data_IF_736205760978
#
_entry.id   IF_736205760978
#
_cell.length_a   1.000
_cell.length_b   1.000
_cell.length_c   1.000
_cell.angle_alpha   90.00
_cell.angle_beta   90.00
_cell.angle_gamma   90.00
#
_symmetry.space_group_name_H-M   'P 1'
#
loop_
_entity.id
_entity.type
_entity.pdbx_description
1 polymer ?
#
# COMPACT_ATOMS: atom_id res chain seq x y z
N UNK A 1 17.90 -9.53 -13.47
CA UNK A 1 17.53 -10.12 -14.37
C UNK A 1 16.61 -9.03 -14.17
N UNK A 2 15.86 -7.98 -15.36
CA UNK A 2 14.74 -7.38 -15.20
C UNK A 2 13.32 -8.13 -15.65
N UNK A 3 12.61 -7.88 -14.64
CA UNK A 3 11.19 -8.85 -14.61
C UNK A 3 10.44 -7.69 -15.27
N UNK A 4 9.61 -8.87 -16.34
CA UNK A 4 8.51 -8.12 -16.80
C UNK A 4 7.37 -7.47 -15.83
N UNK A 5 6.35 -6.44 -16.12
CA UNK A 5 5.03 -5.96 -15.90
C UNK A 5 4.63 -7.49 -15.71
N UNK A 6 4.59 -8.05 -16.41
CA UNK A 6 3.36 -9.15 -16.43
C UNK A 6 3.91 -10.42 -15.74
N UNK A 7 5.28 -10.31 -15.11
CA UNK A 7 5.86 -11.72 -14.42
C UNK A 7 5.45 -10.44 -13.13
N UNK A 8 5.37 -9.43 -12.48
CA UNK A 8 5.24 -8.89 -11.10
C UNK A 8 3.68 -9.11 -11.20
N UNK A 9 2.91 -8.83 -12.29
CA UNK A 9 1.16 -9.42 -11.70
C UNK A 9 1.09 -9.90 -11.72
N UNK A 10 2.14 -11.58 -12.33
CA UNK A 10 1.59 -12.84 -12.43
C UNK A 10 2.27 -13.70 -10.39
N UNK A 11 3.04 -12.88 -10.26
CA UNK A 11 4.07 -13.27 -8.11
C UNK A 11 2.36 -12.15 -8.21
N UNK A 12 2.23 -10.89 -7.83
CA UNK A 12 0.65 -10.05 -7.23
C UNK A 12 -0.17 -11.59 -6.80
N UNK A 13 -0.73 -12.13 -7.72
CA UNK A 13 -1.97 -12.76 -7.49
C UNK A 13 -1.24 -14.59 -6.99
N UNK A 14 0.01 -14.74 -7.66
CA UNK A 14 0.27 -15.85 -6.66
C UNK A 14 0.85 -15.65 -5.01
N UNK A 15 1.03 -14.65 -4.48
CA UNK A 15 1.83 -14.13 -3.28
C UNK A 15 -0.17 -13.97 -2.53
N UNK A 16 -0.30 -13.40 -3.24
CA UNK A 16 -2.05 -13.25 -2.47
C UNK A 16 -2.59 -14.44 -2.55
N UNK A 17 -2.66 -15.67 -3.08
CA UNK A 17 -3.31 -16.67 -3.27
C UNK A 17 -4.44 -16.54 -3.55
N UNK A 18 -4.73 -15.66 -4.78
CA UNK A 18 -5.88 -15.32 -5.51
C UNK A 18 -5.87 -16.04 -6.92
N UNK A 19 -6.84 -16.22 -7.23
CA UNK A 19 -7.01 -16.83 -9.31
C UNK A 19 -6.85 -15.92 -9.67
N UNK A 20 -6.56 -15.62 -11.01
CA UNK A 20 -6.59 -14.38 -11.81
C UNK A 20 -7.86 -14.34 -12.59
N UNK A 21 -7.87 -12.67 -12.43
CA UNK A 21 -9.35 -12.88 -13.64
C UNK A 21 -8.93 -13.36 -14.84
N UNK A 22 -10.33 -13.86 -15.14
CA UNK A 22 -10.22 -14.26 -16.63
C UNK A 22 -12.02 -14.25 -17.09
N UNK A 23 -12.34 -14.47 -18.61
CA UNK A 23 -13.63 -14.18 -18.89
C UNK A 23 -14.34 -14.78 -18.21
N UNK A 24 -14.43 -15.63 -17.21
CA UNK A 24 -15.30 -16.54 -16.97
C UNK A 24 -15.32 -16.03 -14.91
N UNK A 25 -14.09 -15.45 -14.73
CA UNK A 25 -13.81 -15.12 -13.02
C UNK A 25 -13.78 -13.62 -12.86
N UNK A 26 -14.71 -13.13 -11.95
CA UNK A 26 -14.58 -11.60 -12.13
C UNK A 26 -13.15 -11.14 -11.16
N UNK A 27 -13.20 -9.82 -11.23
CA UNK A 27 -12.49 -8.91 -10.86
C UNK A 27 -12.23 -9.12 -9.21
N UNK A 28 -11.25 -8.97 -8.53
CA UNK A 28 -10.56 -9.42 -7.17
C UNK A 28 -10.86 -8.81 -6.80
N UNK A 29 -10.70 -8.55 -5.25
CA UNK A 29 -11.26 -7.39 -4.27
C UNK A 29 -9.57 -7.09 -3.78
N UNK A 30 -9.67 -5.91 -3.84
CA UNK A 30 -8.04 -4.96 -3.80
C UNK A 30 -7.77 -5.61 -2.52
N UNK A 31 -9.05 -5.85 -1.43
CA UNK A 31 -8.21 -6.49 0.05
C UNK A 31 -7.87 -7.97 -0.25
N UNK A 32 -7.98 -8.24 -1.15
CA UNK A 32 -7.92 -9.73 -1.16
C UNK A 32 -5.93 -9.80 -1.68
N UNK A 33 -5.88 -8.67 -2.73
CA UNK A 33 -4.59 -8.67 -3.18
C UNK A 33 -3.62 -8.08 -2.15
N UNK A 34 -3.93 -6.82 -1.38
CA UNK A 34 -2.84 -6.03 -0.56
C UNK A 34 -2.72 -7.38 0.46
N UNK A 35 -3.44 -7.90 1.15
CA UNK A 35 -3.70 -9.03 2.00
C UNK A 35 -2.57 -9.85 1.47
N UNK A 36 -1.74 -9.99 1.00
CA UNK A 36 -0.95 -11.34 0.78
C UNK A 36 0.41 -10.43 0.98
N UNK A 37 0.93 -9.05 0.94
CA UNK A 37 1.99 -8.34 1.38
C UNK A 37 2.47 -8.05 2.30
N UNK A 38 1.39 -8.45 3.87
CA UNK A 38 1.50 -8.02 5.08
C UNK A 38 0.78 -6.53 4.94
N UNK A 39 -0.07 -5.96 3.70
CA UNK A 39 0.02 -4.60 3.99
C UNK A 39 -1.33 -4.31 4.04
N UNK A 40 -2.00 -3.71 5.14
CA UNK A 40 -3.13 -2.68 5.52
C UNK A 40 -3.87 -2.09 4.37
N UNK A 41 -5.03 -1.51 4.93
CA UNK A 41 -5.46 -0.79 4.14
C UNK A 41 -6.29 0.43 5.25
N UNK A 42 -6.42 1.41 5.62
CA UNK A 42 -7.08 2.05 6.35
C UNK A 42 -7.79 3.60 6.02
N UNK A 43 -8.34 3.80 6.33
CA UNK A 43 -9.17 4.79 6.16
C UNK A 43 -9.32 6.39 7.47
N UNK A 44 -8.72 7.54 6.57
CA UNK A 44 -8.87 8.29 7.29
C UNK A 44 -9.09 9.64 7.06
N UNK A 45 -9.94 10.25 8.10
CA UNK A 45 -10.56 11.57 7.55
C UNK A 45 -9.66 12.85 7.60
N UNK A 46 -9.64 13.44 6.62
CA UNK A 46 -9.03 14.67 6.21
C UNK A 46 -7.46 13.51 6.21
N UNK A 47 -7.10 13.28 5.45
CA UNK A 47 -5.83 11.98 5.30
C UNK A 47 -4.84 13.60 4.68
N UNK A 48 -3.65 13.72 5.33
CA UNK A 48 -2.39 14.34 5.23
C UNK A 48 -1.22 13.64 5.97
N UNK A 49 0.02 13.77 5.07
CA UNK A 49 1.26 12.65 5.54
C UNK A 49 1.45 13.18 6.92
N UNK A 50 0.86 14.22 7.75
CA UNK A 50 0.83 14.37 9.27
C UNK A 50 -0.55 13.54 9.76
N UNK A 51 -1.39 13.33 9.54
CA UNK A 51 -2.59 12.20 10.05
C UNK A 51 -2.01 10.65 9.60
N UNK A 52 -1.46 10.52 8.68
CA UNK A 52 -1.06 9.26 8.62
C UNK A 52 0.31 9.02 9.47
N UNK A 53 1.35 10.03 9.37
CA UNK A 53 2.45 9.79 10.88
C UNK A 53 1.93 9.49 11.89
N UNK A 54 0.47 10.73 12.94
CA UNK A 54 0.09 10.43 13.88
C UNK A 54 -0.70 8.95 14.61
N UNK A 55 -1.37 8.65 13.17
CA UNK A 55 -2.02 7.25 13.19
C UNK A 55 -0.85 6.09 13.34
N UNK A 56 0.01 6.14 12.60
CA UNK A 56 1.25 5.22 12.83
C UNK A 56 1.75 4.90 14.11
N UNK A 57 1.94 6.06 14.49
CA UNK A 57 2.82 6.59 16.51
C UNK A 57 1.54 5.58 17.01
N UNK A 58 0.27 6.35 16.93
CA UNK A 58 -0.96 5.74 18.31
C UNK A 58 -0.73 4.39 17.97
N UNK A 59 -0.16 3.80 16.89
CA UNK A 59 -0.78 2.14 16.69
C UNK A 59 0.63 1.49 17.13
N UNK A 60 1.42 2.41 17.93
CA UNK A 60 2.95 1.49 17.41
C UNK A 60 3.83 1.01 16.85
N UNK A 61 3.15 1.45 15.49
CA UNK A 61 4.19 0.99 13.92
C UNK A 61 4.92 2.14 13.60
N UNK A 62 5.41 2.78 14.26
CA UNK A 62 6.34 3.80 14.48
C UNK A 62 7.00 4.21 15.78
N UNK A 63 8.04 4.14 16.01
CA UNK A 63 7.93 4.53 17.48
C UNK A 63 8.67 6.95 17.50
N UNK A 64 9.23 6.90 16.49
CA UNK A 64 9.15 8.63 16.30
C UNK A 64 8.22 8.88 15.22
N UNK A 65 8.07 10.54 15.39
CA UNK A 65 7.45 10.69 13.75
C UNK A 65 8.18 10.62 12.80
N UNK A 66 7.49 10.61 11.51
CA UNK A 66 7.72 10.57 10.03
C UNK A 66 8.38 12.55 10.10
N UNK A 67 10.03 12.83 9.82
CA UNK A 67 9.85 14.02 9.71
C UNK A 67 9.23 14.41 8.16
N UNK A 68 9.37 15.26 8.11
CA UNK A 68 9.14 16.58 6.89
C UNK A 68 7.81 15.94 6.40
N UNK A 69 6.82 15.92 7.07
CA UNK A 69 5.33 15.47 7.17
C UNK A 69 4.26 16.87 7.02
N UNK A 70 3.16 17.03 5.88
CA UNK A 70 3.05 18.26 5.69
C UNK A 70 1.35 18.08 5.86
N UNK A 71 0.53 19.05 5.72
CA UNK A 71 -0.69 19.30 5.76
C UNK A 71 -1.56 19.28 4.66
N UNK A 72 -0.92 18.79 3.76
CA UNK A 72 -1.66 19.00 2.30
C UNK A 72 -2.12 17.33 2.51
N UNK A 73 -3.76 18.22 1.68
CA UNK A 73 -4.64 16.98 1.70
C UNK A 73 -4.27 16.12 0.55
N UNK A 74 -4.09 15.43 0.62
CA UNK A 74 -4.12 13.28 0.10
C UNK A 74 -5.06 12.83 0.17
N UNK A 75 -5.41 11.83 -1.46
CA UNK A 75 -6.17 11.44 -1.58
C UNK A 75 -6.07 9.65 -1.45
N UNK A 76 -4.35 9.29 -1.26
CA UNK A 76 -3.81 8.06 -0.31
C UNK A 76 -2.38 8.37 -0.43
N UNK A 77 -2.15 7.41 0.56
CA UNK A 77 -0.58 7.52 0.96
C UNK A 77 -0.15 6.44 1.63
N UNK A 78 1.13 5.78 1.25
CA UNK A 78 1.59 4.49 1.37
C UNK A 78 2.95 4.83 2.65
N UNK A 79 2.85 4.08 3.85
CA UNK A 79 4.15 3.89 4.40
C UNK A 79 4.67 2.46 4.74
N UNK A 80 5.69 2.12 4.41
CA UNK A 80 6.40 0.89 4.23
C UNK A 80 7.71 0.77 5.57
N UNK A 81 7.75 -0.62 5.84
CA UNK A 81 8.97 -0.93 7.10
C UNK A 81 9.29 -1.72 6.34
N UNK A 82 10.25 -2.73 6.48
CA UNK A 82 11.05 -3.61 6.68
C UNK A 82 9.97 -5.52 6.73
N UNK A 83 8.92 -5.27 7.53
CA UNK A 83 8.33 -6.31 7.55
C UNK A 83 6.29 -6.03 7.49
N UNK A 84 6.47 -4.81 7.10
CA UNK A 84 4.73 -4.70 6.47
C UNK A 84 4.76 -3.36 6.00
N UNK A 85 3.60 -3.42 5.91
CA UNK A 85 3.07 -1.34 5.10
C UNK A 85 1.80 -1.14 5.17
N UNK A 86 1.20 0.07 4.97
CA UNK A 86 0.15 0.72 5.71
C UNK A 86 -0.56 1.43 4.43
N UNK A 87 -1.50 1.64 3.61
CA UNK A 87 -2.04 1.98 2.46
C UNK A 87 -3.08 2.83 3.37
N UNK A 88 -2.86 4.49 3.20
CA UNK A 88 -4.20 4.90 4.02
C UNK A 88 -4.89 5.70 3.23
N UNK A 89 -6.32 5.82 3.13
CA UNK A 89 -7.10 6.75 1.77
C UNK A 89 -8.19 7.88 2.63
N UNK A 90 -8.24 8.84 1.71
CA UNK A 90 -8.90 9.64 2.66
C UNK A 90 -10.44 8.85 2.65
N UNK A 91 -11.03 8.91 3.86
CA UNK A 91 -12.70 8.43 4.09
C UNK A 91 -13.46 9.02 3.40
N UNK A 92 -14.06 10.03 3.42
CA UNK A 92 -14.64 11.31 2.40
C UNK A 92 -14.60 10.86 0.94
N UNK A 93 -13.79 10.63 0.30
CA UNK A 93 -13.86 10.44 -1.01
C UNK A 93 -14.93 9.08 -1.66
N UNK A 94 -15.35 9.58 -2.37
CA UNK A 94 -16.20 8.15 -3.28
C UNK A 94 -15.78 6.90 -3.05
N UNK A 95 -16.02 5.72 -3.17
CA UNK A 95 -15.76 4.78 -2.92
C UNK A 95 -14.58 4.32 -4.06
N UNK A 96 -15.17 4.56 -5.15
CA UNK A 96 -14.60 4.88 -6.90
C UNK A 96 -12.99 5.32 -6.39
N UNK A 97 -13.00 6.44 -5.78
CA UNK A 97 -11.49 7.12 -5.90
C UNK A 97 -10.72 6.42 -4.62
N UNK A 98 -11.26 6.33 -3.77
CA UNK A 98 -10.76 4.97 -2.39
C UNK A 98 -10.13 3.75 -2.79
N UNK A 99 -10.55 3.16 -4.01
CA UNK A 99 -10.17 1.99 -5.20
C UNK A 99 -9.15 2.03 -5.40
N UNK A 100 -9.19 2.97 -6.24
CA UNK A 100 -8.57 3.92 -6.97
C UNK A 100 -6.79 4.48 -6.25
N UNK A 101 -6.87 4.98 -5.47
CA UNK A 101 -5.80 5.76 -4.26
C UNK A 101 -5.39 4.17 -3.59
N UNK A 102 -6.18 3.07 -3.17
CA UNK A 102 -5.56 1.74 -2.91
C UNK A 102 -4.84 1.33 -4.02
N UNK A 103 -4.97 1.12 -5.26
CA UNK A 103 -4.42 0.94 -5.83
C UNK A 103 -3.30 0.88 -6.75
N UNK A 104 -2.85 2.28 -6.95
CA UNK A 104 -2.06 3.04 -7.11
C UNK A 104 -1.07 2.80 -5.72
N UNK A 105 -1.47 3.20 -4.71
CA UNK A 105 -0.29 2.63 -3.22
C UNK A 105 0.07 1.31 -3.64
N UNK A 106 -1.02 0.17 -3.91
CA UNK A 106 -0.07 -1.20 -4.28
C UNK A 106 0.64 -1.07 -5.36
N UNK A 107 0.41 -0.25 -6.28
CA UNK A 107 1.17 0.10 -7.30
C UNK A 107 2.85 0.53 -7.15
N UNK A 108 3.21 1.89 -6.30
CA UNK A 108 3.86 2.08 -5.75
C UNK A 108 4.91 0.61 -4.92
N UNK A 109 3.82 0.07 -4.21
CA UNK A 109 4.86 -0.91 -3.36
C UNK A 109 5.12 -1.73 -4.22
N UNK A 110 4.92 -2.04 -4.94
CA UNK A 110 5.21 -3.56 -5.98
C UNK A 110 6.14 -2.44 -7.12
N UNK A 111 6.82 -1.55 -7.26
CA UNK A 111 7.34 -1.03 -7.73
C UNK A 111 8.49 -0.59 -6.84
N UNK A 112 8.39 0.09 -5.97
CA UNK A 112 9.63 0.93 -5.48
C UNK A 112 10.15 -0.17 -4.25
N UNK A 113 8.88 -0.23 -3.15
CA UNK A 113 9.49 -1.10 -2.08
C UNK A 113 9.42 -2.39 -2.15
N UNK A 114 8.94 -3.19 -2.70
CA UNK A 114 9.37 -4.63 -3.03
C UNK A 114 10.56 -4.73 -3.36
N UNK A 115 11.22 -4.03 -4.28
CA UNK A 115 12.63 -4.30 -4.79
C UNK A 115 13.91 -4.03 -3.50
N UNK A 116 13.37 -2.78 -2.89
CA UNK A 116 14.06 -2.21 -1.73
C UNK A 116 13.94 -3.57 -0.78
N UNK A 117 12.80 -3.46 0.00
CA UNK A 117 12.94 -4.80 1.10
C UNK A 117 13.45 -6.20 0.25
N UNK A 118 13.61 -6.60 -0.67
CA UNK A 118 14.14 -8.13 -1.62
C UNK A 118 15.73 -7.82 -2.00
N UNK A 119 16.32 -6.14 -1.45
CA UNK A 119 17.62 -6.72 -1.80
C UNK A 119 18.44 -6.15 -0.25
N UNK A 120 17.35 -5.85 0.69
CA UNK A 120 17.57 -5.27 2.28
C UNK A 120 18.04 -3.90 1.78
N UNK A 121 18.08 -3.10 0.95
CA UNK A 121 18.14 -1.54 0.92
C UNK A 121 17.13 -0.71 1.45
N UNK A 122 16.38 -1.06 1.87
CA UNK A 122 14.99 -0.25 2.44
C UNK A 122 15.77 -0.14 4.23
N UNK A 123 15.94 0.87 4.37
CA UNK A 123 16.41 1.22 5.79
C UNK A 123 15.43 0.93 7.01
N UNK A 124 16.08 1.00 8.21
CA UNK A 124 15.28 1.08 9.25
C UNK A 124 14.73 2.82 9.57
N UNK A 125 13.71 2.99 9.38
CA UNK A 125 13.70 4.57 10.21
C UNK A 125 13.03 4.01 11.66
#
# INVERSE_FOLDING_TARGET
MTQSIVAVIADLYRIADVPRPTGTQGVILLGELIGGYNLTCTEITGLTSEAASNFLLRHGAILEPIDDTNQEPLAGYIYVNKTSGHIFVERNDFLVRRRFSVAHELGHYLLHFLPLIASGALLDE
#
